data_IF_740905001763
#
_entry.id   IF_740905001763
#
_cell.length_a   1.000
_cell.length_b   1.000
_cell.length_c   1.000
_cell.angle_alpha   90.00
_cell.angle_beta   90.00
_cell.angle_gamma   90.00
#
_symmetry.space_group_name_H-M   'P 1'
#
loop_
_entity.id
_entity.type
_entity.pdbx_description
1 polymer ?
#
# COMPACT_ATOMS: atom_id res chain seq x y z
N UNK A 1 14.32 13.43 1.08
CA UNK A 1 13.41 14.78 1.54
C UNK A 1 13.10 14.49 3.12
N UNK A 2 13.25 15.23 3.91
CA UNK A 2 12.63 15.61 5.58
C UNK A 2 11.52 16.12 5.85
N UNK A 3 10.67 15.33 6.51
CA UNK A 3 9.06 15.94 6.84
C UNK A 3 9.35 15.74 8.03
N UNK A 4 9.11 16.69 9.21
CA UNK A 4 9.13 16.45 10.76
C UNK A 4 7.45 16.81 11.05
N UNK A 5 6.73 17.19 10.34
CA UNK A 5 6.20 18.10 10.68
C UNK A 5 4.79 17.55 10.03
N UNK A 6 4.56 17.11 8.67
CA UNK A 6 3.25 16.99 7.72
C UNK A 6 2.85 15.79 7.46
N UNK A 7 3.71 14.85 8.19
CA UNK A 7 2.78 13.12 8.80
C UNK A 7 2.62 12.26 8.15
N UNK A 8 1.79 11.46 8.02
CA UNK A 8 1.49 10.67 6.60
C UNK A 8 0.45 10.81 6.15
N UNK A 9 -0.50 11.84 6.31
CA UNK A 9 -1.36 12.57 5.14
C UNK A 9 -0.18 13.00 3.79
N UNK A 10 0.41 14.02 4.05
CA UNK A 10 1.25 14.41 2.99
C UNK A 10 2.25 13.14 2.38
N UNK A 11 2.21 12.59 2.91
CA UNK A 11 3.00 11.25 2.27
C UNK A 11 1.42 10.39 1.40
N UNK A 12 0.41 10.30 1.83
CA UNK A 12 -0.77 10.09 1.31
C UNK A 12 -1.01 10.52 -0.18
N UNK A 13 -0.82 11.94 0.07
CA UNK A 13 -1.17 13.17 -1.06
C UNK A 13 -0.40 12.99 -2.25
N UNK A 14 1.05 12.56 -1.68
CA UNK A 14 1.89 12.76 -2.70
C UNK A 14 2.14 11.66 -3.44
N UNK A 15 1.73 10.03 -3.27
CA UNK A 15 1.17 9.03 -3.57
C UNK A 15 0.58 9.11 -4.33
N UNK A 16 -0.87 9.91 -3.78
CA UNK A 16 -1.92 9.76 -4.54
C UNK A 16 -1.90 10.60 -5.92
N UNK A 17 -0.82 11.84 -5.70
CA UNK A 17 -0.56 12.84 -7.01
C UNK A 17 0.23 11.55 -7.99
N UNK A 18 1.35 10.76 -7.82
CA UNK A 18 2.35 10.07 -8.38
C UNK A 18 1.67 8.85 -9.27
N UNK A 19 0.59 7.95 -8.60
CA UNK A 19 -0.36 7.17 -9.14
C UNK A 19 -1.06 7.76 -10.29
N UNK A 20 -1.51 9.37 -9.91
CA UNK A 20 -2.61 9.99 -10.44
C UNK A 20 -1.90 10.02 -12.14
N UNK A 21 -0.67 10.42 -12.00
CA UNK A 21 0.22 10.99 -13.00
C UNK A 21 0.76 10.11 -13.95
N UNK A 22 1.00 8.50 -13.32
CA UNK A 22 1.40 7.49 -13.75
C UNK A 22 0.99 6.64 -14.32
N UNK A 23 -0.52 6.26 -13.54
CA UNK A 23 -1.37 5.22 -14.01
C UNK A 23 -2.81 5.47 -14.37
N UNK A 24 -3.28 4.89 -15.52
CA UNK A 24 -4.77 5.42 -15.62
C UNK A 24 -5.86 4.31 -15.25
N UNK A 25 -6.11 4.69 -14.22
CA UNK A 25 -7.32 4.20 -12.66
C UNK A 25 -7.11 2.99 -12.45
N UNK A 26 -6.02 2.40 -12.12
CA UNK A 26 -5.57 1.20 -11.55
C UNK A 26 -5.81 0.50 -10.15
N UNK A 27 -6.13 -1.39 -10.44
CA UNK A 27 -6.54 -1.65 -9.19
C UNK A 27 -5.37 -1.79 -8.35
N UNK A 28 -5.58 -1.44 -7.00
CA UNK A 28 -4.66 -0.94 -6.31
C UNK A 28 -4.98 -2.13 -4.72
N UNK A 29 -3.69 -2.86 -4.43
CA UNK A 29 -3.37 -3.34 -3.45
C UNK A 29 -3.09 -2.68 -2.53
N UNK A 30 -3.21 -2.20 -1.13
CA UNK A 30 -2.46 -1.75 -0.40
C UNK A 30 -2.14 -2.78 0.73
N UNK A 31 -0.77 -3.29 1.28
CA UNK A 31 -0.23 -3.73 2.06
C UNK A 31 0.22 -3.46 3.60
N UNK A 32 -0.60 -3.22 4.62
CA UNK A 32 -0.50 -2.48 5.88
C UNK A 32 -0.99 -1.52 5.94
N UNK A 33 -1.99 -1.92 7.09
CA UNK A 33 -2.92 -0.81 6.70
C UNK A 33 -2.46 0.36 7.27
N UNK A 34 -2.73 1.78 6.08
CA UNK A 34 -2.46 2.72 6.60
C UNK A 34 -3.80 4.03 6.60
N UNK A 35 -4.04 4.25 7.83
CA UNK A 35 -5.27 5.12 7.59
C UNK A 35 -5.61 6.30 6.19
N UNK A 36 -4.25 7.14 6.00
CA UNK A 36 -4.16 8.26 5.02
C UNK A 36 -4.21 7.86 3.74
N UNK A 37 -3.50 7.03 3.52
CA UNK A 37 -3.59 6.03 2.52
C UNK A 37 -4.86 5.34 1.87
N UNK A 38 -5.50 4.58 2.99
CA UNK A 38 -6.91 4.67 2.24
C UNK A 38 -7.77 4.96 2.42
N UNK A 39 -7.75 6.58 3.15
CA UNK A 39 -8.39 7.31 3.02
C UNK A 39 -8.57 7.94 1.42
N UNK A 40 -7.11 8.52 1.44
CA UNK A 40 -7.48 9.47 0.17
C UNK A 40 -7.39 8.52 -1.40
N UNK A 41 -6.66 7.11 -1.75
CA UNK A 41 -6.84 6.15 -2.25
C UNK A 41 -8.10 5.77 -2.68
N UNK A 42 -8.98 5.12 -1.78
CA UNK A 42 -10.21 5.02 -1.51
C UNK A 42 -11.32 5.98 -2.33
N UNK A 43 -11.34 6.76 -2.45
CA UNK A 43 -11.86 7.88 -3.03
C UNK A 43 -12.00 7.94 -4.56
N UNK A 44 -10.54 7.46 -5.42
CA UNK A 44 -10.48 7.77 -6.48
C UNK A 44 -10.24 6.80 -7.09
N UNK A 45 -10.00 5.38 -6.37
CA UNK A 45 -9.15 4.22 -7.05
C UNK A 45 -10.00 3.19 -6.47
N UNK A 46 -9.74 1.71 -7.48
CA UNK A 46 -10.58 0.52 -6.60
C UNK A 46 -9.51 0.15 -6.07
N UNK A 47 -9.77 -0.89 -4.50
CA UNK A 47 -8.44 -0.51 -3.54
C UNK A 47 -8.94 -1.77 -2.60
N UNK A 48 -8.07 -3.29 -2.39
CA UNK A 48 -8.08 -3.47 -1.95
C UNK A 48 -7.22 -3.36 -0.53
N UNK A 49 -7.23 -3.20 1.16
CA UNK A 49 -6.31 -3.30 1.72
C UNK A 49 -6.20 -4.79 2.84
N UNK A 50 -5.13 -5.30 2.44
CA UNK A 50 -4.18 -6.65 3.40
C UNK A 50 -3.62 -5.97 5.03
N UNK A 51 -4.22 -6.96 5.89
CA UNK A 51 -2.74 -6.59 7.16
C UNK A 51 -3.00 -8.40 7.35
N UNK A 52 -1.83 -7.93 8.63
CA UNK A 52 -1.43 -9.03 9.44
C UNK A 52 -1.97 -8.78 11.04
N UNK A 53 -2.05 -7.61 11.05
CA UNK A 53 -2.89 -7.27 12.50
C UNK A 53 -4.15 -7.50 13.38
N UNK A 54 -4.71 -8.40 13.98
CA UNK A 54 -5.99 -8.93 13.71
C UNK A 54 -6.67 -7.78 14.67
N UNK A 55 -6.20 -6.72 14.97
CA UNK A 55 -6.78 -5.49 15.61
C UNK A 55 -7.48 -4.74 14.33
N UNK A 56 -6.74 -4.61 12.78
CA UNK A 56 -7.18 -3.95 12.05
C UNK A 56 -7.91 -5.27 10.82
N UNK A 57 -7.88 -6.05 11.31
CA UNK A 57 -8.54 -7.54 10.39
C UNK A 57 -10.19 -7.66 10.42
N UNK A 58 -11.21 -7.27 9.53
CA UNK A 58 -12.06 -7.66 9.38
C UNK A 58 -12.77 -6.13 9.32
N UNK A 59 -12.77 -4.77 9.66
CA UNK A 59 -12.59 -3.80 10.49
C UNK A 59 -12.96 -2.98 8.94
N UNK A 60 -14.35 -2.55 9.07
CA UNK A 60 -14.49 -1.60 7.53
C UNK A 60 -13.77 -0.39 7.97
N UNK A 61 -13.40 0.31 7.17
CA UNK A 61 -12.84 1.45 7.02
C UNK A 61 -12.78 2.35 5.64
N UNK A 62 -13.01 3.11 5.98
CA UNK A 62 -13.26 4.30 4.34
C UNK A 62 -14.08 3.42 3.82
N UNK A 63 -15.02 2.03 3.82
CA UNK A 63 -16.30 1.64 2.90
C UNK A 63 -15.50 0.45 2.47
N UNK A 64 -13.91 -0.14 2.80
CA UNK A 64 -13.30 -0.54 2.42
C UNK A 64 -12.97 -2.04 3.88
N UNK A 65 -13.51 -3.15 4.17
CA UNK A 65 -12.91 -4.03 4.27
C UNK A 65 -11.73 -4.18 4.79
N UNK A 66 -10.87 -4.39 6.24
CA UNK A 66 -9.38 -4.75 6.02
C UNK A 66 -9.03 -6.36 6.31
N UNK A 67 -8.59 -6.79 5.14
CA UNK A 67 -8.65 -8.24 4.60
C UNK A 67 -7.68 -9.00 5.47
N UNK A 68 -7.40 -10.07 5.39
CA UNK A 68 -6.44 -11.12 6.14
C UNK A 68 -5.61 -11.35 5.12
N UNK A 69 -4.64 -10.27 5.56
CA UNK A 69 -3.19 -10.59 4.57
C UNK A 69 -2.96 -11.98 3.90
N UNK A 70 -2.82 -12.91 4.74
CA UNK A 70 -2.32 -14.02 4.45
C UNK A 70 -3.22 -15.14 3.27
N UNK A 71 -4.39 -15.17 3.35
CA UNK A 71 -5.47 -15.74 2.81
C UNK A 71 -5.92 -14.78 1.52
N UNK A 72 -5.97 -13.68 1.68
CA UNK A 72 -6.64 -12.82 0.58
C UNK A 72 -5.10 -12.25 -0.39
N UNK A 73 -4.08 -13.18 -0.21
CA UNK A 73 -2.48 -12.48 -0.97
C UNK A 73 -3.02 -13.04 -2.14
N UNK A 74 -2.81 -14.38 -2.35
CA UNK A 74 -2.71 -14.77 -3.97
C UNK A 74 -4.03 -14.24 -5.23
N UNK A 75 -5.18 -14.32 -4.67
CA UNK A 75 -6.24 -13.57 -5.35
C UNK A 75 -6.12 -12.03 -5.38
N UNK A 76 -5.92 -11.21 -4.38
CA UNK A 76 -5.52 -9.67 -4.81
C UNK A 76 -4.07 -9.58 -5.26
N UNK A 77 -3.23 -10.09 -4.62
CA UNK A 77 -2.13 -9.65 -5.15
C UNK A 77 -1.33 -9.86 -6.30
N UNK A 78 -1.56 -11.08 -6.83
CA UNK A 78 -0.80 -11.91 -7.66
C UNK A 78 -2.38 -11.70 -8.89
N UNK A 79 -3.34 -11.74 -8.78
CA UNK A 79 -4.30 -12.55 -9.84
C UNK A 79 -5.16 -10.37 -10.02
N UNK A 80 -5.82 -9.99 -8.88
CA UNK A 80 -6.72 -8.56 -9.19
C UNK A 80 -5.91 -7.41 -9.71
N UNK A 81 -4.45 -7.12 -8.53
CA UNK A 81 -4.09 -5.34 -8.55
C UNK A 81 -3.17 -5.34 -9.81
N UNK A 82 -3.46 -4.33 -10.42
CA UNK A 82 -2.73 -3.40 -11.08
C UNK A 82 -1.30 -3.23 -10.71
N UNK A 83 -1.66 -2.48 -9.40
CA UNK A 83 -0.03 -1.99 -8.56
C UNK A 83 -0.47 -2.43 -7.29
N UNK A 84 0.76 -2.66 -6.53
CA UNK A 84 0.96 -2.94 -5.12
C UNK A 84 1.31 -1.72 -4.30
N UNK A 85 0.68 -1.70 -3.28
CA UNK A 85 1.48 -0.54 -2.24
C UNK A 85 2.03 -0.94 -0.70
N UNK A 86 3.16 -1.51 -1.18
CA UNK A 86 3.45 -2.46 0.14
C UNK A 86 4.01 -1.43 0.86
N UNK A 87 3.87 -1.57 2.54
CA UNK A 87 4.45 -1.01 3.92
C UNK A 87 6.05 -1.61 3.82
N UNK A 88 6.86 -0.99 3.90
CA UNK A 88 8.31 -1.24 4.88
C UNK A 88 8.51 -1.72 6.22
N UNK A 89 7.32 -2.00 6.88
CA UNK A 89 7.14 -3.04 8.08
C UNK A 89 6.95 -4.18 7.52
N UNK A 90 7.11 -5.02 5.90
CA UNK A 90 6.94 -5.97 5.47
C UNK A 90 8.67 -6.40 5.45
N UNK A 91 9.69 -5.27 5.57
CA UNK A 91 11.59 -5.65 5.40
C UNK A 91 11.22 -6.17 6.46
N UNK A 92 10.91 -5.64 7.97
CA UNK A 92 11.19 -5.76 9.26
C UNK A 92 10.79 -7.28 9.97
N UNK A 93 9.60 -7.41 9.52
CA UNK A 93 9.01 -9.10 9.48
C UNK A 93 9.61 -9.89 8.23
N UNK A 94 10.29 -9.65 7.30
CA UNK A 94 10.69 -10.48 6.65
C UNK A 94 10.00 -11.12 5.37
N UNK A 95 8.84 -10.43 5.18
CA UNK A 95 7.55 -11.05 4.07
C UNK A 95 7.61 -9.78 2.88
N UNK A 96 8.85 -9.20 2.92
CA UNK A 96 9.59 -8.66 1.94
C UNK A 96 9.49 -8.85 0.21
N UNK A 97 9.74 -10.38 0.51
CA UNK A 97 10.18 -11.54 -0.69
C UNK A 97 9.18 -12.06 -1.17
N UNK A 98 7.94 -11.87 -0.40
CA UNK A 98 6.37 -12.52 -1.08
C UNK A 98 6.06 -10.91 -2.11
N UNK A 99 6.68 -9.56 -2.48
CA UNK A 99 6.69 -8.91 -3.09
C UNK A 99 7.79 -8.40 -3.80
N UNK A 100 8.63 -9.18 -4.58
CA UNK A 100 9.81 -8.91 -5.19
C UNK A 100 9.52 -9.78 -6.00
N UNK A 101 10.04 -9.66 -7.27
CA UNK A 101 9.72 -10.74 -8.54
C UNK A 101 8.83 -11.14 -8.87
N UNK A 102 6.94 -10.66 -8.47
CA UNK A 102 5.67 -11.00 -8.52
C UNK A 102 5.65 -10.46 -9.97
N UNK A 103 5.90 -10.01 -11.17
CA UNK A 103 5.71 -9.35 -12.32
C UNK A 103 5.07 -8.81 -12.36
N UNK A 104 4.46 -7.67 -11.15
CA UNK A 104 3.69 -6.36 -11.30
C UNK A 104 4.42 -5.33 -10.46
N UNK A 105 3.87 -4.13 -10.24
CA UNK A 105 4.49 -2.60 -10.37
C UNK A 105 4.47 -2.80 -8.93
N UNK A 106 5.44 -2.82 -7.84
CA UNK A 106 5.26 -2.18 -6.82
C UNK A 106 5.98 -1.41 -5.69
N UNK A 107 5.37 -0.76 -4.97
CA UNK A 107 5.86 0.50 -4.52
C UNK A 107 5.76 0.34 -2.75
N UNK A 108 6.95 0.49 -2.59
CA UNK A 108 7.12 0.38 -0.87
C UNK A 108 7.25 1.93 -0.32
N UNK A 109 6.32 2.12 1.13
CA UNK A 109 6.49 3.57 1.49
C UNK A 109 6.68 2.96 2.95
N UNK A 110 7.12 3.63 3.58
CA UNK A 110 7.20 3.89 4.83
C UNK A 110 6.51 4.74 6.02
N UNK A 111 5.68 4.49 6.98
CA UNK A 111 4.93 5.10 7.85
C UNK A 111 5.88 5.87 8.83
N UNK A 112 7.55 5.43 8.73
CA UNK A 112 8.21 6.19 9.83
C UNK A 112 9.44 7.11 9.48
N UNK A 113 9.46 7.08 7.92
CA UNK A 113 9.83 7.45 7.56
C UNK A 113 9.65 8.18 6.05
N UNK A 114 9.11 9.57 6.75
CA UNK A 114 8.42 10.49 5.53
C UNK A 114 9.06 10.64 4.53
N UNK A 115 8.59 9.99 3.39
CA UNK A 115 8.94 9.54 2.18
C UNK A 115 8.50 8.59 1.85
N UNK A 116 7.42 8.49 -0.02
CA UNK A 116 7.83 7.17 -0.56
C UNK A 116 8.93 7.35 -1.18
N UNK A 117 10.04 6.51 -0.88
CA UNK A 117 11.10 6.23 -1.23
C UNK A 117 10.86 5.03 -2.05
N UNK A 118 11.39 5.04 -3.53
CA UNK A 118 11.11 3.76 -4.77
C UNK A 118 12.23 3.24 -3.76
N UNK A 119 11.81 2.72 -2.71
CA UNK A 119 12.76 1.62 -1.86
C UNK A 119 13.92 0.61 -2.85
N UNK A 120 13.66 0.55 -3.94
CA UNK A 120 14.27 -0.29 -4.70
C UNK A 120 13.69 0.41 -6.46
N UNK A 121 14.09 0.38 -6.81
CA UNK A 121 14.36 0.16 -8.74
C UNK A 121 14.58 -0.71 -9.06
N UNK A 122 14.51 -1.97 -8.18
CA UNK A 122 13.96 -3.43 -8.70
C UNK A 122 13.03 -3.63 -9.79
N UNK A 123 13.09 -3.33 -11.00
CA UNK A 123 12.19 -3.94 -12.15
C UNK A 123 12.00 -5.51 -11.86
#
# INVERSE_FOLDING_TARGET
MHCKDEGPEKCAKDILAFIKEKYINPKIALVGYQPSLLENLSKEFKLHVLDLNPANVGKVRYGIEVEYGILAYDEVVKEWADLVLCTGSTICNGTIVNFIDINKPVFFFDTTLSGAAPILGLK
#
